data_IF_517062325979
#
_entry.id   IF_517062325979
#
_cell.length_a   1.000
_cell.length_b   1.000
_cell.length_c   1.000
_cell.angle_alpha   90.00
_cell.angle_beta   90.00
_cell.angle_gamma   90.00
#
_symmetry.space_group_name_H-M   'P 1'
#
loop_
_entity.id
_entity.type
_entity.pdbx_description
1 polymer ?
#
# COMPACT_ATOMS: atom_id res chain seq x y z
N UNK A 1 25.53 -20.73 -5.22
CA UNK A 1 25.10 -19.97 -6.43
C UNK A 1 23.66 -19.53 -6.20
N UNK A 2 22.81 -18.43 -5.82
CA UNK A 2 21.99 -17.85 -5.36
C UNK A 2 21.30 -17.53 -6.68
N UNK A 3 20.26 -17.68 -7.50
CA UNK A 3 20.02 -17.43 -8.50
C UNK A 3 18.90 -15.92 -8.19
N UNK A 4 19.51 -15.08 -8.54
CA UNK A 4 18.71 -13.14 -8.20
C UNK A 4 17.45 -13.11 -9.28
N UNK A 5 16.16 -13.92 -8.28
CA UNK A 5 14.75 -13.22 -9.30
C UNK A 5 15.19 -11.90 -9.25
N UNK A 6 15.29 -11.93 -10.73
CA UNK A 6 14.89 -10.42 -11.02
C UNK A 6 13.21 -10.36 -11.41
N UNK A 7 12.35 -9.58 -10.78
CA UNK A 7 11.54 -9.59 -10.99
C UNK A 7 11.42 -9.25 -12.22
N UNK A 8 10.79 -9.92 -13.22
CA UNK A 8 10.25 -9.47 -14.44
C UNK A 8 9.61 -8.23 -14.58
N UNK A 9 10.01 -6.86 -14.86
CA UNK A 9 9.67 -5.61 -14.49
C UNK A 9 8.76 -4.97 -16.21
N UNK A 10 7.96 -5.19 -16.84
CA UNK A 10 7.35 -5.40 -17.76
C UNK A 10 7.33 -4.42 -18.60
N UNK A 11 8.17 -3.09 -18.21
CA UNK A 11 7.99 -1.67 -19.06
C UNK A 11 6.69 -1.56 -18.15
N UNK A 12 5.99 -2.27 -17.65
CA UNK A 12 4.23 -2.10 -17.08
C UNK A 12 4.40 -0.44 -16.43
N UNK A 13 5.41 0.01 -16.12
CA UNK A 13 4.88 1.01 -15.35
C UNK A 13 5.96 2.05 -14.93
N UNK A 14 6.43 3.54 -14.68
CA UNK A 14 7.31 4.37 -14.67
C UNK A 14 8.47 4.03 -13.65
N UNK A 15 9.87 4.01 -14.53
CA UNK A 15 10.75 3.48 -13.21
C UNK A 15 10.58 4.53 -11.85
N UNK A 16 9.62 5.75 -12.05
CA UNK A 16 9.78 6.46 -10.07
C UNK A 16 8.92 5.39 -9.70
N UNK A 17 8.11 4.51 -10.37
CA UNK A 17 7.17 3.48 -8.90
C UNK A 17 8.23 2.82 -8.19
N UNK A 18 9.33 2.21 -8.36
CA UNK A 18 10.08 1.41 -7.86
C UNK A 18 10.29 1.99 -6.34
N UNK A 19 10.21 3.37 -6.38
CA UNK A 19 10.22 3.55 -4.75
C UNK A 19 9.42 3.72 -4.23
N UNK A 20 8.53 2.82 -4.42
CA UNK A 20 7.30 3.32 -3.78
C UNK A 20 7.22 1.70 -3.17
N UNK A 21 7.94 1.02 -3.60
CA UNK A 21 8.33 -0.15 -3.21
C UNK A 21 9.37 -0.59 -1.90
N UNK A 22 9.92 0.40 -1.65
CA UNK A 22 11.05 1.16 -0.85
C UNK A 22 10.61 0.04 0.67
N UNK A 23 11.64 0.03 1.60
CA UNK A 23 11.62 -0.54 2.93
C UNK A 23 11.03 1.05 3.70
N UNK A 24 9.69 1.31 4.31
CA UNK A 24 9.39 2.26 5.23
C UNK A 24 10.59 2.20 6.38
N UNK A 25 10.79 3.34 6.78
CA UNK A 25 11.34 3.69 8.10
C UNK A 25 10.62 3.99 9.42
N UNK A 26 9.11 4.30 8.91
CA UNK A 26 8.60 5.02 10.05
C UNK A 26 7.19 4.34 9.46
N UNK A 27 5.69 4.18 10.28
CA UNK A 27 4.30 4.17 9.60
C UNK A 27 4.51 5.26 9.07
N UNK A 28 4.61 6.71 9.29
CA UNK A 28 4.66 7.46 8.23
C UNK A 28 5.14 8.09 7.11
N UNK A 29 6.25 7.32 6.91
CA UNK A 29 6.81 7.01 5.60
C UNK A 29 6.47 5.87 5.11
N UNK A 30 5.70 4.91 5.47
CA UNK A 30 4.72 4.24 4.90
C UNK A 30 3.54 4.92 3.84
N UNK A 31 3.21 5.38 4.89
CA UNK A 31 2.13 6.34 4.46
C UNK A 31 2.05 7.33 3.15
N UNK A 32 3.01 7.87 3.25
CA UNK A 32 4.28 8.93 2.45
C UNK A 32 4.03 8.18 0.93
N UNK A 33 4.67 6.90 1.42
CA UNK A 33 5.14 6.05 0.53
C UNK A 33 3.53 5.26 -0.76
N UNK A 34 2.74 4.82 -0.31
CA UNK A 34 1.36 4.66 -0.46
C UNK A 34 0.59 5.68 -1.34
N UNK A 35 0.61 7.07 -0.23
CA UNK A 35 0.24 8.38 -1.07
C UNK A 35 0.76 8.87 -2.32
N UNK A 36 2.04 8.50 -2.61
CA UNK A 36 2.87 9.35 -3.58
C UNK A 36 2.69 8.05 -4.52
N UNK A 37 2.66 6.84 -4.48
CA UNK A 37 2.42 6.21 -5.31
C UNK A 37 1.73 4.73 -5.70
N UNK A 38 0.20 4.98 -4.86
CA UNK A 38 -0.65 4.65 -5.04
C UNK A 38 -1.65 5.09 -6.42
N UNK A 39 -1.64 4.29 -7.77
CA UNK A 39 -2.57 4.91 -9.34
C UNK A 39 -3.87 4.90 -8.67
N UNK A 40 -4.70 4.26 -8.04
CA UNK A 40 -6.47 3.94 -7.83
C UNK A 40 -6.67 4.48 -6.41
N UNK A 41 -7.79 5.08 -6.75
CA UNK A 41 -8.62 5.54 -5.08
C UNK A 41 -8.78 4.75 -4.24
N UNK A 42 -8.50 3.61 -4.32
CA UNK A 42 -7.93 2.24 -3.31
C UNK A 42 -7.35 3.15 -1.77
N UNK A 43 -6.45 3.99 -1.89
CA UNK A 43 -6.01 4.65 -0.80
C UNK A 43 -6.71 5.75 -0.14
N UNK A 44 -8.33 5.73 -0.82
CA UNK A 44 -8.99 6.80 -0.12
C UNK A 44 -9.66 5.56 1.22
N UNK A 45 -9.86 4.12 0.69
CA UNK A 45 -9.71 3.16 1.69
C UNK A 45 -9.39 3.07 2.83
N UNK A 46 -7.77 3.13 2.57
CA UNK A 46 -6.86 3.03 3.78
C UNK A 46 -7.15 4.58 5.00
N UNK A 47 -7.27 5.33 4.17
CA UNK A 47 -7.24 6.68 4.85
C UNK A 47 -8.56 6.49 6.01
N UNK A 48 -9.95 6.21 5.26
CA UNK A 48 -11.26 6.45 6.07
C UNK A 48 -11.38 5.19 7.24
N UNK A 49 -10.34 4.05 7.09
CA UNK A 49 -10.35 2.82 7.68
C UNK A 49 -9.67 3.98 9.07
N UNK A 50 -8.15 4.10 8.83
CA UNK A 50 -7.36 4.54 10.07
C UNK A 50 -8.64 5.96 10.48
N UNK A 51 -8.93 6.64 9.63
CA UNK A 51 -10.17 7.86 10.76
C UNK A 51 -11.12 7.08 11.75
N UNK A 52 -11.64 5.87 10.98
CA UNK A 52 -12.79 5.14 11.73
C UNK A 52 -12.32 4.52 13.12
N UNK A 53 -10.83 3.59 12.95
CA UNK A 53 -10.30 3.42 14.33
C UNK A 53 -9.69 4.59 15.28
N UNK A 54 -9.43 5.48 14.73
CA UNK A 54 -9.32 6.82 15.56
C UNK A 54 -10.28 7.18 16.48
N UNK A 55 -11.49 7.72 15.25
CA UNK A 55 -12.81 7.98 15.88
C UNK A 55 -13.42 7.07 17.00
N UNK A 56 -13.20 5.56 16.98
CA UNK A 56 -14.05 4.61 17.76
C UNK A 56 -12.38 4.49 19.12
N UNK A 57 -11.31 5.17 19.06
CA UNK A 57 -10.71 5.23 19.85
C UNK A 57 -10.06 3.67 19.99
N UNK A 58 -9.95 2.70 18.59
CA UNK A 58 -9.33 1.43 19.01
C UNK A 58 -7.92 1.43 19.29
N UNK A 59 -8.28 0.36 20.53
CA UNK A 59 -6.59 -0.36 20.77
C UNK A 59 -5.23 -0.15 19.67
N UNK A 60 -4.26 -0.10 19.85
CA UNK A 60 -3.16 -0.53 19.10
C UNK A 60 -2.10 1.63 18.99
N UNK A 61 -1.11 1.11 18.82
CA UNK A 61 -0.60 2.34 18.04
C UNK A 61 -0.62 2.92 16.34
N UNK A 62 -0.27 4.10 16.43
CA UNK A 62 -0.56 4.25 15.01
C UNK A 62 -0.13 2.91 14.24
N UNK A 63 1.19 2.70 14.31
CA UNK A 63 1.77 1.32 13.50
C UNK A 63 0.57 0.29 12.94
N UNK A 64 -0.32 0.01 13.67
CA UNK A 64 -1.07 -0.89 14.10
C UNK A 64 -2.28 -0.34 13.47
N UNK A 65 -3.25 0.70 13.46
CA UNK A 65 -4.04 0.99 12.93
C UNK A 65 -3.66 1.33 11.47
N UNK A 66 -2.23 1.79 11.11
CA UNK A 66 -2.24 2.10 9.75
C UNK A 66 -2.35 0.37 8.91
N UNK A 67 -1.36 -0.98 9.85
CA UNK A 67 -1.59 -2.30 9.20
C UNK A 67 -2.81 -2.73 8.68
N UNK A 68 -3.78 -2.48 10.21
CA UNK A 68 -4.93 -2.88 10.20
C UNK A 68 -5.64 -2.32 9.01
N UNK A 69 -5.61 -0.83 8.57
CA UNK A 69 -6.49 -0.32 7.45
C UNK A 69 -6.06 -0.77 6.53
N UNK A 70 -4.70 -1.08 6.15
CA UNK A 70 -3.67 -1.79 4.57
C UNK A 70 -4.89 -2.66 4.52
N UNK A 71 -4.64 -4.27 5.92
CA UNK A 71 -5.23 -5.31 6.07
C UNK A 71 -6.62 -5.21 5.45
N UNK A 72 -7.24 -4.46 5.85
CA UNK A 72 -8.90 -4.68 5.84
C UNK A 72 -8.81 -3.92 3.98
N UNK A 73 -8.30 -3.28 3.48
CA UNK A 73 -8.48 -3.12 2.05
C UNK A 73 -7.81 -3.63 1.48
N UNK A 74 -6.98 -4.27 1.42
CA UNK A 74 -5.94 -5.56 0.79
C UNK A 74 -7.10 -6.54 0.94
N UNK A 75 -7.82 -6.89 2.26
CA UNK A 75 -8.89 -8.58 2.25
C UNK A 75 -9.99 -7.99 1.48
N UNK A 76 -10.72 -6.78 1.34
CA UNK A 76 -11.81 -6.53 0.55
C UNK A 76 -11.50 -6.77 -0.77
N UNK A 77 -9.98 -6.19 -1.88
CA UNK A 77 -9.91 -6.45 -2.94
C UNK A 77 -9.14 -7.07 -3.53
N UNK A 78 -8.41 -7.86 -2.93
CA UNK A 78 -7.58 -8.56 -3.34
C UNK A 78 -8.35 -9.93 -3.94
N UNK A 79 -8.21 -10.46 -5.13
CA UNK A 79 -8.64 -11.58 -5.34
C UNK A 79 -10.43 -11.84 -6.11
N UNK A 80 -11.36 -10.19 -5.77
CA UNK A 80 -12.70 -9.74 -6.41
C UNK A 80 -12.83 -9.25 -7.86
N UNK A 81 -11.08 -9.13 -8.29
CA UNK A 81 -11.43 -8.72 -9.84
C UNK A 81 -11.66 -6.90 -10.07
N UNK A 82 -12.12 -6.38 -8.82
CA UNK A 82 -13.52 -5.04 -9.22
C UNK A 82 -12.13 -3.68 -9.33
N UNK A 83 -11.79 -4.56 -10.72
CA UNK A 83 -10.98 -2.86 -11.21
C UNK A 83 -11.65 -1.95 -12.17
N UNK A 84 -12.87 -2.12 -12.28
CA UNK A 84 -13.80 -1.36 -12.97
C UNK A 84 -14.48 -0.87 -12.57
N UNK A 85 -14.20 -0.61 -10.90
CA UNK A 85 -15.11 -0.07 -9.99
C UNK A 85 -14.16 1.18 -9.11
N UNK A 86 -12.79 1.12 -9.35
CA UNK A 86 -11.59 1.74 -8.84
C UNK A 86 -11.20 3.04 -9.81
N UNK A 87 -10.91 4.52 -9.61
CA UNK A 87 -11.07 5.45 -10.32
C UNK A 87 -8.98 5.99 -9.66
N UNK A 88 -9.05 6.93 -11.15
CA UNK A 88 -7.42 7.23 -11.10
C UNK A 88 -7.39 7.84 -9.43
N UNK A 89 -6.24 7.47 -8.88
CA UNK A 89 -5.72 8.74 -7.58
C UNK A 89 -5.48 10.50 -8.41
N UNK A 90 -6.02 11.11 -7.81
CA UNK A 90 -5.69 12.61 -7.98
C UNK A 90 -4.17 12.79 -7.43
N UNK A 91 -3.96 12.04 -6.44
CA UNK A 91 -3.27 12.62 -5.22
C UNK A 91 -1.49 11.66 -5.83
N UNK A 92 -1.52 11.34 -6.91
CA UNK A 92 -0.76 10.28 -7.46
C UNK A 92 0.35 11.39 -7.44
N UNK A 93 1.98 11.29 -7.49
CA UNK A 93 3.31 11.76 -7.62
C UNK A 93 3.25 12.27 -9.00
N UNK A 94 2.94 12.12 -9.86
CA UNK A 94 3.23 11.98 -11.21
C UNK A 94 1.48 11.95 -11.56
N UNK A 95 0.87 13.50 -11.91
CA UNK A 95 -0.27 13.89 -11.92
C UNK A 95 -0.61 12.98 -13.44
N UNK A 96 0.54 13.26 -14.50
CA UNK A 96 0.00 12.92 -15.80
C UNK A 96 -0.05 11.45 -16.53
N UNK A 97 0.31 10.29 -15.24
CA UNK A 97 0.64 9.13 -15.59
C UNK A 97 -0.72 8.35 -16.14
N UNK A 98 -0.95 7.56 -17.31
CA UNK A 98 -1.82 6.97 -17.88
C UNK A 98 -2.80 5.89 -16.89
N UNK A 99 -3.12 6.56 -16.60
CA UNK A 99 -4.41 5.17 -16.04
C UNK A 99 -4.95 3.93 -16.93
N UNK A 100 -4.67 3.27 -15.74
CA UNK A 100 -5.18 1.85 -16.91
C UNK A 100 -5.96 0.77 -15.65
N UNK A 101 -6.98 1.03 -15.20
CA UNK A 101 -7.67 0.24 -14.31
C UNK A 101 -7.16 -0.90 -14.07
N UNK A 102 -6.77 -2.25 -14.40
CA UNK A 102 -6.74 -3.63 -14.44
C UNK A 102 -5.00 -4.00 -14.10
N UNK A 103 -4.22 -3.19 -14.88
CA UNK A 103 -2.63 -3.06 -14.08
C UNK A 103 -2.55 -2.40 -13.04
N UNK A 104 -2.79 -1.13 -13.05
CA UNK A 104 -3.18 -0.42 -11.38
C UNK A 104 -3.50 -0.78 -10.34
N UNK A 105 -4.77 -1.40 -10.82
CA UNK A 105 -5.46 -2.12 -9.69
C UNK A 105 -4.44 -3.22 -9.10
N UNK A 106 -3.67 -4.38 -9.63
CA UNK A 106 -2.73 -4.95 -9.33
C UNK A 106 -1.40 -4.73 -8.98
N UNK A 107 -0.79 -3.79 -9.40
CA UNK A 107 0.12 -2.50 -8.64
C UNK A 107 -0.08 -1.78 -7.34
N UNK A 108 -1.28 -1.58 -7.28
CA UNK A 108 -1.98 -0.70 -5.88
C UNK A 108 -1.89 -2.46 -4.72
N UNK A 109 -2.39 -3.69 -5.50
CA UNK A 109 -2.34 -4.53 -4.27
C UNK A 109 -1.52 -4.96 -4.28
N UNK A 110 -0.29 -5.16 -4.90
CA UNK A 110 1.18 -5.37 -4.63
C UNK A 110 1.67 -4.75 -3.51
N UNK A 111 1.65 -2.90 -3.92
CA UNK A 111 2.12 -2.12 -3.13
C UNK A 111 1.79 -2.28 -1.80
N UNK A 112 0.29 -2.11 -1.54
CA UNK A 112 0.02 -2.34 -0.23
C UNK A 112 0.22 -3.82 1.13
N UNK A 113 0.16 -4.38 -0.16
CA UNK A 113 0.64 -6.26 0.39
C UNK A 113 2.41 -6.22 1.15
N UNK A 114 3.18 -5.38 -0.04
CA UNK A 114 4.89 -4.93 0.25
C UNK A 114 4.66 -3.87 1.37
N UNK A 115 3.79 -3.00 2.13
CA UNK A 115 3.99 -2.41 2.97
C UNK A 115 3.71 -2.90 4.18
N UNK A 116 2.48 -3.75 3.92
CA UNK A 116 1.82 -4.60 5.17
C UNK A 116 2.77 -5.20 5.61
N UNK A 117 3.32 -6.13 5.00
CA UNK A 117 4.54 -6.61 5.16
C UNK A 117 5.72 -6.19 6.10
N UNK A 118 5.77 -4.94 5.44
CA UNK A 118 7.23 -4.05 6.19
C UNK A 118 6.27 -3.83 7.72
N UNK A 119 5.43 -3.60 7.65
CA UNK A 119 5.04 -2.72 9.31
C UNK A 119 4.74 -3.79 10.21
N UNK A 120 4.03 -5.28 9.57
CA UNK A 120 3.92 -6.40 10.37
C UNK A 120 5.31 -6.92 11.04
N UNK A 121 6.43 -6.72 10.32
CA UNK A 121 7.88 -7.35 10.50
C UNK A 121 8.50 -5.97 12.09
N UNK A 122 7.87 -4.99 11.76
CA UNK A 122 8.16 -3.89 12.49
C UNK A 122 8.09 -4.37 14.15
N UNK A 123 6.14 -4.27 13.90
CA UNK A 123 5.12 -4.60 14.97
C UNK A 123 6.05 -6.30 15.64
N UNK A 124 6.37 -6.73 15.04
CA UNK A 124 6.98 -8.56 15.90
C UNK A 124 7.95 -7.93 16.45
N UNK A 125 8.71 -7.03 15.53
CA UNK A 125 10.28 -6.85 16.16
C UNK A 125 10.02 -5.92 17.43
N UNK A 126 9.51 -4.80 17.48
CA UNK A 126 8.92 -4.19 18.50
C UNK A 126 8.32 -5.22 20.08
N UNK A 127 7.21 -6.16 19.39
CA UNK A 127 6.94 -6.68 20.16
C UNK A 127 7.78 -7.60 21.38
N UNK A 128 9.01 -7.89 20.77
CA UNK A 128 10.34 -9.16 20.97
C UNK A 128 11.22 -8.14 21.93
N UNK A 129 11.17 -6.77 22.09
CA UNK A 129 11.59 -5.94 22.73
C UNK A 129 11.57 -5.67 24.40
N UNK A 130 9.91 -6.12 24.17
CA UNK A 130 8.97 -5.88 25.82
C UNK A 130 9.52 -6.92 26.29
#
# INVERSE_FOLDING_TARGET
MAKNVATTDNGLFPPGDRRGFAVPVSPGHSLLLLNNYMRTDLLLGIHRHVHLLQDQNAPGSPIHHLADSIAHVVATYDGMNLFECVARNTLHIDADFEFRPEPDYAHDIKLMKHHLGCLQRTIRDLSRDD
#
